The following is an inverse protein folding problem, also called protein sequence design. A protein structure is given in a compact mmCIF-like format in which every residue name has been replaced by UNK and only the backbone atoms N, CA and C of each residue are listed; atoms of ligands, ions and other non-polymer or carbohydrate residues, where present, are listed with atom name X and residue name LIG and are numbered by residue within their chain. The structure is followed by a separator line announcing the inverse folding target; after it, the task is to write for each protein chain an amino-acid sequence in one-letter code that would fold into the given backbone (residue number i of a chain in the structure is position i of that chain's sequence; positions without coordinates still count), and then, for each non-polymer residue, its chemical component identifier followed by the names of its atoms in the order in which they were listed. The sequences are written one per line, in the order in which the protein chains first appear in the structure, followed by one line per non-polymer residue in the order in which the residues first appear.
data_IF_712681456679
#
_entry.id   IF_712681456679
#
_cell.length_a   1.000
_cell.length_b   1.000
_cell.length_c   1.000
_cell.angle_alpha   90.00
_cell.angle_beta   90.00
_cell.angle_gamma   90.00
#
_symmetry.space_group_name_H-M   'P 1'
#
loop_
_entity.id
_entity.type
_entity.pdbx_description
1 polymer ?
#
# COMPACT_ATOMS: atom_id res chain seq x y z
N UNK A 1 18.83 25.38 15.87
CA UNK A 1 19.05 23.68 15.06
C UNK A 1 17.79 23.31 15.67
N UNK A 2 17.35 23.32 16.67
CA UNK A 2 16.14 22.65 17.39
C UNK A 2 15.08 22.44 16.33
N UNK A 3 14.73 24.25 15.88
CA UNK A 3 13.83 24.39 14.57
C UNK A 3 13.36 23.67 13.56
N UNK A 4 14.77 23.34 12.99
CA UNK A 4 14.92 22.95 11.36
C UNK A 4 14.71 21.38 11.56
N UNK A 5 15.09 20.63 12.55
CA UNK A 5 14.57 19.15 12.77
C UNK A 5 13.30 19.06 13.20
N UNK A 6 12.55 19.51 13.77
CA UNK A 6 10.96 19.78 13.62
C UNK A 6 10.00 20.20 12.71
N UNK A 7 10.28 20.92 11.96
CA UNK A 7 10.05 21.16 10.43
C UNK A 7 10.44 19.87 10.24
N UNK A 8 11.01 19.05 9.75
CA UNK A 8 11.42 17.86 8.83
C UNK A 8 10.72 16.86 9.23
N UNK A 9 10.12 16.62 10.83
CA UNK A 9 8.97 15.84 11.28
C UNK A 9 7.66 16.07 10.78
N UNK A 10 7.29 17.40 11.11
CA UNK A 10 6.34 18.12 10.15
C UNK A 10 6.12 17.84 8.58
N UNK A 11 7.41 18.32 8.13
CA UNK A 11 7.08 17.87 6.81
C UNK A 11 7.09 16.51 6.13
N UNK A 12 7.21 15.46 7.09
CA UNK A 12 7.11 14.08 7.07
C UNK A 12 5.66 13.86 7.23
N UNK A 13 5.35 13.98 8.00
CA UNK A 13 3.36 13.71 8.70
C UNK A 13 2.44 14.08 7.30
N UNK A 14 3.37 15.82 6.85
CA UNK A 14 2.38 16.17 5.31
C UNK A 14 2.69 14.89 4.07
N UNK A 15 3.63 14.62 3.79
CA UNK A 15 3.84 13.22 3.35
C UNK A 15 2.88 11.85 3.39
N UNK A 16 3.13 11.90 4.78
CA UNK A 16 1.95 10.75 5.15
C UNK A 16 0.74 10.64 5.13
N UNK A 17 -0.02 11.93 5.31
CA UNK A 17 -1.08 12.35 4.98
C UNK A 17 -1.54 12.26 3.76
N UNK A 18 -0.81 12.34 2.69
CA UNK A 18 -1.11 12.07 1.10
C UNK A 18 -0.94 10.15 1.19
N UNK A 19 0.09 9.69 2.04
CA UNK A 19 -0.27 8.24 2.18
C UNK A 19 -1.20 7.54 2.12
N UNK A 20 -1.79 8.42 3.58
CA UNK A 20 -3.32 8.40 4.22
C UNK A 20 -4.44 7.91 3.37
N UNK A 21 -4.37 9.51 2.13
CA UNK A 21 -5.62 9.36 1.68
C UNK A 21 -5.74 8.21 0.12
N UNK A 22 -4.56 8.30 -0.10
CA UNK A 22 -4.15 6.68 -1.08
C UNK A 22 -4.62 5.66 -0.50
N UNK A 23 -4.33 5.56 0.83
CA UNK A 23 -4.74 3.89 1.51
C UNK A 23 -5.72 3.95 1.15
N UNK A 24 -6.67 5.20 2.20
CA UNK A 24 -8.38 5.41 2.19
C UNK A 24 -9.00 5.21 0.58
N UNK A 25 -8.25 5.42 -0.35
CA UNK A 25 -8.65 5.36 -1.36
C UNK A 25 -8.52 3.59 -1.96
N UNK A 26 -7.70 3.42 -2.05
CA UNK A 26 -7.95 1.81 -2.44
C UNK A 26 -8.68 0.83 -1.31
N UNK A 27 -8.41 1.03 0.02
CA UNK A 27 -9.53 0.99 0.79
C UNK A 27 -11.11 0.34 0.70
N UNK A 28 -11.26 1.67 0.32
CA UNK A 28 -12.62 2.26 -0.24
C UNK A 28 -13.19 1.31 -1.80
N UNK A 29 -11.98 1.23 -2.19
CA UNK A 29 -11.90 0.18 -3.53
C UNK A 29 -12.45 -0.84 -3.52
N UNK A 30 -11.38 -1.30 -2.81
CA UNK A 30 -11.46 -3.08 -2.01
C UNK A 30 -13.02 -3.44 -1.54
N UNK A 31 -13.11 -2.18 -0.71
CA UNK A 31 -14.54 -2.33 0.22
C UNK A 31 -15.65 -2.98 -1.14
N UNK A 32 -15.57 -1.88 -1.88
CA UNK A 32 -16.19 -1.77 -2.79
C UNK A 32 -16.84 -2.77 -3.77
N UNK A 33 -15.62 -3.60 -4.57
CA UNK A 33 -15.24 -4.66 -5.18
C UNK A 33 -15.91 -6.07 -4.48
N UNK A 34 -16.01 -5.97 -3.66
CA UNK A 34 -16.31 -7.30 -2.39
C UNK A 34 -17.82 -7.33 -2.00
N UNK A 35 -18.34 -6.00 -1.55
CA UNK A 35 -19.63 -5.42 -1.52
C UNK A 35 -20.89 -4.93 -2.42
N UNK A 36 -20.55 -4.58 -3.60
CA UNK A 36 -21.68 -3.62 -4.52
C UNK A 36 -21.38 -3.51 -5.61
N UNK A 37 -20.07 -3.91 -6.25
CA UNK A 37 -19.42 -3.76 -7.56
C UNK A 37 -19.80 -4.69 -8.28
N UNK A 38 -20.58 -4.21 -9.88
CA UNK A 38 -21.18 -4.99 -10.78
C UNK A 38 -20.24 -6.46 -11.30
N UNK A 39 -20.65 -6.84 -11.74
CA UNK A 39 -19.70 -8.49 -11.94
C UNK A 39 -19.41 -8.19 -13.19
N UNK A 40 -19.10 -6.89 -14.26
CA UNK A 40 -18.43 -6.88 -15.17
C UNK A 40 -17.59 -5.33 -14.85
N UNK A 41 -17.05 -5.04 -14.03
CA UNK A 41 -16.55 -4.09 -13.41
C UNK A 41 -15.02 -4.90 -13.15
N UNK A 42 -14.81 -5.73 -12.85
CA UNK A 42 -13.93 -6.78 -11.81
C UNK A 42 -11.89 -5.98 -12.33
N UNK A 43 -12.05 -5.83 -13.98
CA UNK A 43 -10.75 -5.10 -14.38
C UNK A 43 -10.60 -3.89 -14.78
N UNK A 44 -11.66 -3.49 -14.42
CA UNK A 44 -11.33 -1.71 -14.27
C UNK A 44 -10.94 -1.47 -13.14
N UNK A 45 -11.58 -2.04 -11.95
CA UNK A 45 -11.41 -2.18 -10.78
C UNK A 45 -9.78 -2.22 -10.18
N UNK A 46 -9.66 -3.68 -10.69
CA UNK A 46 -8.11 -4.11 -10.47
C UNK A 46 -7.27 -3.10 -10.78
N UNK A 47 -7.19 -2.34 -11.73
CA UNK A 47 -6.55 -1.52 -12.55
C UNK A 47 -6.49 -0.16 -11.90
N UNK A 48 -7.47 0.43 -11.03
CA UNK A 48 -7.86 1.46 -10.56
C UNK A 48 -6.92 0.99 -9.00
N UNK A 49 -6.81 -0.13 -8.43
CA UNK A 49 -6.47 -0.46 -7.27
C UNK A 49 -4.82 -0.56 -7.51
N UNK A 50 -4.41 -1.18 -8.70
CA UNK A 50 -2.92 -1.36 -9.23
C UNK A 50 -2.56 -0.29 -9.24
N UNK A 51 -2.62 0.90 -9.45
CA UNK A 51 -2.01 2.07 -10.11
C UNK A 51 -2.09 3.34 -8.84
N UNK A 52 -3.25 3.38 -7.81
CA UNK A 52 -2.95 3.38 -6.74
C UNK A 52 -2.23 2.97 -5.31
N UNK A 53 -1.93 1.75 -5.44
CA UNK A 53 -0.59 0.89 -5.20
C UNK A 53 0.26 1.37 -5.50
N UNK A 54 0.62 1.48 -6.64
CA UNK A 54 1.74 2.43 -7.63
C UNK A 54 2.34 3.36 -6.78
N UNK A 55 1.64 4.83 -7.05
CA UNK A 55 1.62 5.74 -6.64
C UNK A 55 1.66 5.74 -5.10
N UNK A 56 1.06 5.29 -4.23
CA UNK A 56 1.33 4.73 -2.77
C UNK A 56 3.00 4.14 -2.44
N UNK A 57 2.88 3.50 -3.17
CA UNK A 57 4.73 3.23 -3.09
C UNK A 57 5.60 3.88 -3.54
N UNK A 58 5.20 4.42 -4.65
CA UNK A 58 6.42 5.75 -4.64
C UNK A 58 6.52 6.60 -4.01
N UNK A 59 5.30 7.31 -3.45
CA UNK A 59 5.00 8.31 -2.47
C UNK A 59 6.08 7.80 -1.00
N UNK A 60 5.58 6.60 -1.01
CA UNK A 60 6.51 5.76 0.63
C UNK A 60 8.26 6.20 0.07
N UNK A 61 8.67 5.39 -0.88
CA UNK A 61 10.06 5.72 -1.26
C UNK A 61 10.40 6.27 -1.59
N UNK A 62 9.98 7.67 -1.56
CA UNK A 62 10.24 8.58 -2.65
C UNK A 62 12.04 9.27 -1.85
N UNK A 63 12.71 9.22 -2.21
CA UNK A 63 14.30 9.55 -1.64
C UNK A 63 14.10 10.61 -0.47
N UNK A 64 13.39 11.87 -0.72
CA UNK A 64 12.96 12.72 -0.18
C UNK A 64 12.72 12.12 1.45
N UNK A 65 11.61 11.11 1.42
CA UNK A 65 11.12 10.73 2.70
C UNK A 65 12.49 9.73 3.63
N UNK A 66 12.84 8.87 3.37
CA UNK A 66 14.19 8.86 3.41
C UNK A 66 15.06 9.73 4.46
N UNK A 67 15.47 11.03 3.78
CA UNK A 67 15.97 12.10 3.98
C UNK A 67 15.36 12.95 5.39
N UNK A 68 13.89 12.78 5.11
CA UNK A 68 13.00 13.48 6.23
C UNK A 68 13.68 12.45 7.60
N UNK A 69 13.64 10.98 7.32
CA UNK A 69 12.79 10.66 8.56
C UNK A 69 14.32 10.54 9.26
N UNK A 70 15.38 10.46 8.62
CA UNK A 70 17.08 10.61 9.13
C UNK A 70 17.03 12.51 9.84
N UNK A 71 16.40 12.92 9.67
CA UNK A 71 16.75 14.52 10.17
C UNK A 71 15.96 14.35 11.15
N UNK A 72 14.81 14.05 11.07
CA UNK A 72 13.49 13.91 12.51
C UNK A 72 14.28 13.22 13.51
N UNK A 73 14.77 11.94 13.52
CA UNK A 73 15.27 10.94 13.99
C UNK A 73 16.29 12.08 15.26
N UNK A 74 16.94 13.03 15.06
CA UNK A 74 17.97 13.79 15.40
C UNK A 74 17.03 14.82 16.07
N UNK A 75 15.77 15.31 15.57
CA UNK A 75 14.93 16.11 16.35
C UNK A 75 14.29 15.44 18.00
N UNK A 76 14.39 16.76 19.09
CA UNK A 76 13.03 16.57 20.15
C UNK A 76 11.83 16.42 20.30
N UNK A 77 11.53 15.09 20.04
CA UNK A 77 10.46 14.84 19.63
C UNK A 77 9.60 14.29 21.12
N UNK A 78 8.27 14.54 20.94
CA UNK A 78 7.43 13.88 22.10
C UNK A 78 7.33 12.61 21.94
N UNK A 79 6.68 11.50 22.90
CA UNK A 79 6.52 10.06 22.95
C UNK A 79 5.78 9.98 21.62
N UNK A 80 5.10 10.60 21.23
CA UNK A 80 3.70 10.01 20.15
C UNK A 80 4.56 10.36 18.95
N UNK A 81 5.16 11.68 18.64
CA UNK A 81 5.98 11.62 17.78
C UNK A 81 7.09 10.67 17.42
N UNK A 82 7.37 10.40 18.26
CA UNK A 82 8.77 9.32 18.27
C UNK A 82 8.20 7.62 17.79
N UNK A 83 6.53 7.38 18.34
CA UNK A 83 6.57 6.45 18.41
C UNK A 83 5.83 6.27 16.60
N UNK A 84 5.42 7.38 16.07
CA UNK A 84 4.93 7.68 14.61
C UNK A 84 6.05 7.62 13.63
N UNK A 85 7.18 8.29 14.07
CA UNK A 85 8.22 8.23 13.55
C UNK A 85 9.24 7.06 13.35
N UNK A 86 8.82 6.14 14.58
CA UNK A 86 9.26 4.83 14.41
C UNK A 86 8.42 3.77 13.37
N UNK A 87 7.10 3.95 13.51
CA UNK A 87 6.25 2.93 12.75
C UNK A 87 6.61 3.65 10.82
N UNK A 88 6.93 5.18 11.03
CA UNK A 88 6.93 5.59 9.13
C UNK A 88 8.21 4.89 8.81
N UNK A 89 9.12 4.84 9.92
CA UNK A 89 10.42 4.31 9.45
C UNK A 89 10.12 2.60 9.27
N UNK A 90 9.38 2.12 9.97
CA UNK A 90 9.02 0.63 9.50
C UNK A 90 8.33 0.39 8.10
N UNK A 91 7.67 1.01 8.12
CA UNK A 91 6.69 0.97 6.75
C UNK A 91 8.01 1.31 5.38
N UNK A 92 8.34 2.29 5.55
CA UNK A 92 9.58 2.75 4.66
C UNK A 92 10.16 1.99 4.60
N UNK A 93 10.77 0.98 5.60
CA UNK A 93 12.10 0.25 5.28
C UNK A 93 11.18 -1.21 4.28
N UNK A 94 10.18 -1.26 4.95
CA UNK A 94 9.13 -2.89 4.07
C UNK A 94 8.81 -2.16 2.69
N UNK A 95 8.48 -0.78 2.35
CA UNK A 95 8.08 -0.70 0.85
C UNK A 95 9.52 -0.64 -0.02
N UNK A 96 10.49 0.42 0.82
CA UNK A 96 12.01 -0.01 0.41
C UNK A 96 12.30 -1.29 -0.56
N UNK A 97 12.02 -2.24 0.08
CA UNK A 97 12.66 -3.86 -0.20
C UNK A 97 12.07 -4.11 -1.37
N UNK A 98 10.63 -3.82 -1.80
CA UNK A 98 10.04 -4.29 -2.86
C UNK A 98 10.36 -2.85 -4.09
N UNK A 99 10.26 -3.70 -5.57
CA UNK A 99 9.93 -3.29 -7.04
C UNK A 99 8.74 -2.23 -7.07
N UNK A 100 8.61 -1.42 -7.44
CA UNK A 100 7.08 -0.68 -7.66
C UNK A 100 6.36 -1.97 -9.08
N UNK A 101 7.16 -2.16 -9.77
CA UNK A 101 6.69 -3.57 -10.78
C UNK A 101 6.37 -5.11 -10.03
N UNK A 102 7.04 -5.12 -8.91
CA UNK A 102 6.56 -6.42 -7.71
C UNK A 102 5.29 -5.52 -7.48
N UNK A 103 5.16 -4.32 -6.85
CA UNK A 103 3.94 -4.12 -6.46
C UNK A 103 2.90 -3.85 -7.39
N UNK A 104 2.82 -3.58 -8.28
CA UNK A 104 2.13 -3.51 -9.68
C UNK A 104 1.38 -4.75 -9.52
N UNK A 105 2.46 -5.74 -10.34
CA UNK A 105 2.18 -7.55 -10.50
C UNK A 105 1.24 -7.99 -9.13
N UNK A 106 2.07 -7.79 -8.21
CA UNK A 106 1.05 -8.09 -6.91
C UNK A 106 -0.36 -8.73 -6.67
N UNK A 107 -0.49 -6.63 -6.92
CA UNK A 107 -1.56 -5.85 -6.88
C UNK A 107 -2.71 -7.02 -7.70
N UNK A 108 -2.44 -6.80 -9.15
CA UNK A 108 -2.96 -7.46 -10.11
C UNK A 108 -3.13 -8.80 -9.97
N UNK A 109 -2.44 -9.90 -9.43
CA UNK A 109 -2.33 -11.08 -9.21
C UNK A 109 -3.28 -11.21 -7.85
N UNK A 110 -2.97 -10.45 -7.15
CA UNK A 110 -4.28 -10.75 -5.80
C UNK A 110 -5.95 -10.47 -5.94
N UNK A 111 -5.84 -9.30 -7.13
CA UNK A 111 -7.13 -8.81 -7.48
C UNK A 111 -8.09 -10.09 -8.62
N UNK A 112 -7.32 -10.91 -9.39
CA UNK A 112 -7.51 -11.91 -10.01
C UNK A 112 -7.82 -13.00 -9.34
N UNK A 113 -7.01 -13.33 -8.25
CA UNK A 113 -7.38 -14.43 -7.30
C UNK A 113 -8.47 -14.12 -6.69
N UNK A 114 -8.58 -12.77 -5.93
CA UNK A 114 -9.98 -12.72 -4.79
C UNK A 114 -11.23 -13.16 -6.46
N UNK A 115 -11.17 -12.80 -7.37
CA UNK A 115 -12.08 -12.80 -8.24
C UNK A 115 -12.51 -14.20 -8.70
N UNK A 116 -11.49 -14.87 -9.00
CA UNK A 116 -11.53 -16.62 -8.99
C UNK A 116 -12.07 -17.13 -7.59
N UNK A 117 -11.44 -16.52 -6.39
CA UNK A 117 -11.94 -17.23 -5.15
C UNK A 117 -13.52 -16.87 -4.72
N UNK A 118 -14.07 -16.10 -5.31
CA UNK A 118 -15.61 -15.84 -5.18
C UNK A 118 -16.29 -16.77 -6.06
N UNK A 119 -15.98 -17.11 -7.26
CA UNK A 119 -16.08 -17.81 -8.43
C UNK A 119 -16.35 -19.47 -7.57
N UNK A 120 -15.25 -19.50 -7.07
CA UNK A 120 -14.63 -21.02 -6.27
C UNK A 120 -15.73 -21.37 -5.45
N UNK A 121 -15.90 -20.37 -4.42
CA UNK A 121 -16.92 -20.71 -3.09
C UNK A 121 -17.93 -20.70 -4.02
N UNK A 122 -18.61 -20.10 -4.53
CA UNK A 122 -20.23 -20.39 -5.19
C UNK A 122 -20.26 -21.78 -5.56
N UNK A 123 -18.97 -22.53 -6.76
CA UNK A 123 -19.13 -23.75 -7.05
C UNK A 123 -18.42 -24.69 -6.47
N UNK A 124 -18.51 -24.65 -5.20
CA UNK A 124 -17.68 -25.24 -4.08
C UNK A 124 -16.58 -26.06 -4.92
N UNK A 125 -15.96 -25.73 -5.58
CA UNK A 125 -14.59 -26.02 -6.42
C UNK A 125 -13.56 -25.28 -6.53
N UNK A 126 -12.16 -26.04 -5.71
CA UNK A 126 -10.94 -25.31 -5.08
C UNK A 126 -10.48 -25.00 -6.54
N UNK A 127 -10.60 -25.81 -7.61
CA UNK A 127 -9.54 -26.18 -8.55
C UNK A 127 -9.72 -24.78 -9.40
N UNK A 128 -11.25 -23.71 -9.42
CA UNK A 128 -11.18 -22.25 -10.37
C UNK A 128 -9.92 -21.34 -9.59
N UNK A 129 -9.71 -21.34 -8.23
CA UNK A 129 -8.82 -20.75 -7.72
C UNK A 129 -7.41 -21.06 -7.90
N UNK A 130 -7.31 -22.27 -7.90
CA UNK A 130 -5.84 -22.76 -7.39
C UNK A 130 -4.88 -22.28 -8.06
N UNK A 131 -4.85 -21.76 -9.44
CA UNK A 131 -3.92 -21.31 -10.26
C UNK A 131 -3.27 -19.94 -10.08
N UNK A 132 -4.72 -19.38 -9.73
CA UNK A 132 -4.28 -17.88 -9.52
C UNK A 132 -4.21 -17.58 -7.79
N UNK A 133 -4.32 -18.51 -7.19
CA UNK A 133 -3.69 -18.67 -5.76
C UNK A 133 -2.02 -18.94 -6.11
N UNK A 134 -1.56 -19.44 -7.00
CA UNK A 134 -0.17 -20.12 -7.27
C UNK A 134 0.49 -19.01 -7.79
N UNK A 135 -0.03 -18.12 -8.52
CA UNK A 135 0.70 -16.96 -8.95
C UNK A 135 0.71 -15.84 -8.01
N UNK A 136 0.26 -15.74 -7.00
CA UNK A 136 -0.15 -15.07 -5.85
C UNK A 136 1.42 -15.55 -5.14
N UNK A 137 1.73 -16.65 -4.86
CA UNK A 137 2.53 -17.13 -3.74
C UNK A 137 4.23 -16.95 -4.38
N UNK A 138 3.74 -17.19 -6.05
CA UNK A 138 5.23 -17.14 -6.54
C UNK A 138 5.70 -15.48 -6.82
N UNK A 139 4.52 -14.67 -6.43
CA UNK A 139 5.21 -13.63 -6.19
C UNK A 139 5.60 -12.47 -4.75
N UNK A 140 5.48 -13.85 -3.42
CA UNK A 140 5.51 -13.22 -1.95
C UNK A 140 7.21 -14.41 -1.94
#
# INVERSE_FOLDING_TARGET
MTNTRKKSYFELTKKWQRVAVLSDAIAMLSWDRQAIMPSGSGAARAEQIAILSVLKHEEITDPLTLELIDKADKAELDDIEQKNLFEIRRIYRHAAALSPKLVEEHSRACAACEGQWQLARKENNFQVVAGSLGEVVNLT
#
